data_IF_522871413346
#
_entry.id   IF_522871413346
#
_cell.length_a   1.000
_cell.length_b   1.000
_cell.length_c   1.000
_cell.angle_alpha   90.00
_cell.angle_beta   90.00
_cell.angle_gamma   90.00
#
_symmetry.space_group_name_H-M   'P 1'
#
loop_
_entity.id
_entity.type
_entity.pdbx_description
1 polymer ?
#
# COMPACT_ATOMS: atom_id res chain seq x y z
N UNK A 1 -3.94 5.32 7.62
CA UNK A 1 -2.42 5.29 8.43
C UNK A 1 -2.85 5.36 9.83
N UNK A 2 -2.98 7.16 9.82
CA UNK A 2 -2.23 8.05 11.02
C UNK A 2 -3.57 7.38 12.04
N UNK A 3 -4.63 7.35 12.38
CA UNK A 3 -5.63 6.60 13.09
C UNK A 3 -5.26 5.22 13.61
N UNK A 4 -4.40 4.29 13.18
CA UNK A 4 -3.53 3.16 13.68
C UNK A 4 -2.78 3.37 14.00
N UNK A 5 -1.71 3.98 13.40
CA UNK A 5 -0.16 4.70 14.07
C UNK A 5 -0.72 4.94 15.33
N UNK A 6 -1.78 5.56 15.59
CA UNK A 6 -2.29 6.90 17.10
C UNK A 6 -2.05 5.50 17.84
N UNK A 7 -3.26 4.49 18.05
CA UNK A 7 -4.32 3.26 18.18
C UNK A 7 -2.69 2.91 18.38
N UNK A 8 -1.82 2.38 17.83
CA UNK A 8 -0.66 1.56 18.46
C UNK A 8 0.37 2.32 19.32
N UNK A 9 0.43 3.75 19.27
CA UNK A 9 1.33 4.88 19.90
C UNK A 9 0.61 4.44 21.60
N UNK A 10 -0.81 4.46 21.33
CA UNK A 10 -1.60 4.63 22.54
C UNK A 10 -2.25 5.64 23.05
N UNK A 11 -2.29 6.52 21.79
CA UNK A 11 -2.84 7.61 21.77
C UNK A 11 -4.70 7.06 21.76
N UNK A 12 -5.36 7.92 22.26
CA UNK A 12 -6.66 7.68 22.19
C UNK A 12 -7.27 8.13 20.95
N UNK A 13 -8.00 7.32 20.24
CA UNK A 13 -8.23 7.39 18.92
C UNK A 13 -9.69 7.89 18.60
N UNK A 14 -10.54 8.67 18.53
CA UNK A 14 -12.16 8.96 18.57
C UNK A 14 -12.73 8.04 17.52
N UNK A 15 -13.65 7.04 18.29
CA UNK A 15 -14.21 5.78 17.82
C UNK A 15 -15.19 6.35 16.27
N UNK A 16 -15.83 7.78 16.63
CA UNK A 16 -16.48 8.61 15.32
C UNK A 16 -15.60 8.38 14.13
N UNK A 17 -14.41 9.09 14.80
CA UNK A 17 -13.31 9.31 13.55
C UNK A 17 -13.32 8.08 12.69
N UNK A 18 -13.31 6.81 13.69
CA UNK A 18 -12.84 5.63 12.69
C UNK A 18 -13.77 5.47 11.81
N UNK A 19 -15.19 5.70 12.54
CA UNK A 19 -16.52 5.00 11.78
C UNK A 19 -17.13 5.95 10.65
N UNK A 20 -16.72 6.73 10.48
CA UNK A 20 -16.67 8.13 9.32
C UNK A 20 -15.31 7.55 7.95
N UNK A 21 -14.84 6.96 8.68
CA UNK A 21 -13.29 6.51 7.41
C UNK A 21 -13.92 5.57 7.21
N UNK A 22 -14.65 4.28 7.37
CA UNK A 22 -15.21 2.62 7.60
C UNK A 22 -15.89 3.75 6.26
N UNK A 23 -17.38 4.71 6.64
CA UNK A 23 -18.14 5.12 5.51
C UNK A 23 -17.76 5.69 4.27
N UNK A 24 -16.85 6.70 4.67
CA UNK A 24 -16.25 6.79 3.87
C UNK A 24 -15.54 5.71 2.46
N UNK A 25 -15.00 4.66 2.83
CA UNK A 25 -14.85 3.57 2.02
C UNK A 25 -16.18 3.00 1.27
N UNK A 26 -16.77 2.43 2.22
CA UNK A 26 -17.85 2.10 1.12
C UNK A 26 -18.64 2.86 0.28
N UNK A 27 -18.75 4.75 0.67
CA UNK A 27 -19.06 5.04 -0.12
C UNK A 27 -18.18 5.65 -1.71
N UNK A 28 -16.66 5.19 -1.39
CA UNK A 28 -16.21 5.42 -3.01
C UNK A 28 -15.03 3.66 -3.25
N UNK A 29 -15.99 2.76 -2.90
CA UNK A 29 -16.15 1.66 -3.11
C UNK A 29 -16.91 1.15 -4.42
N UNK A 30 -16.56 0.11 -4.98
CA UNK A 30 -16.77 -0.67 -6.00
C UNK A 30 -16.48 -1.92 -6.34
N UNK A 31 -17.19 -2.94 -7.00
CA UNK A 31 -17.00 -4.19 -7.23
C UNK A 31 -16.88 -4.69 -5.71
N UNK A 32 -18.08 -4.60 -4.89
CA UNK A 32 -18.39 -4.95 -3.81
C UNK A 32 -17.11 -5.08 -2.97
N UNK A 33 -16.52 -4.24 -2.55
CA UNK A 33 -15.31 -3.29 -1.74
C UNK A 33 -13.84 -4.08 -2.47
N UNK A 34 -14.02 -4.90 -3.50
CA UNK A 34 -12.44 -5.05 -4.20
C UNK A 34 -11.92 -4.00 -4.83
N UNK A 35 -12.61 -3.28 -5.26
CA UNK A 35 -12.11 -1.69 -5.81
C UNK A 35 -12.33 -0.71 -5.56
N UNK A 36 -11.59 0.43 -5.67
CA UNK A 36 -11.47 2.21 -4.90
C UNK A 36 -11.59 3.07 -6.11
N UNK A 37 -12.30 4.40 -5.79
CA UNK A 37 -12.34 5.59 -6.68
C UNK A 37 -11.70 6.61 -5.22
N UNK A 38 -11.25 7.44 -5.89
CA UNK A 38 -11.22 8.99 -5.36
C UNK A 38 -11.87 9.62 -4.08
N UNK A 39 -12.84 10.33 -4.62
CA UNK A 39 -14.28 11.20 -4.19
C UNK A 39 -15.67 10.13 -4.53
N UNK A 40 -15.63 9.35 -5.12
CA UNK A 40 -16.69 8.39 -5.62
C UNK A 40 -16.45 6.81 -6.10
N UNK A 41 -17.80 5.96 -6.77
CA UNK A 41 -17.09 4.79 -6.91
C UNK A 41 -17.12 4.67 -8.22
N UNK A 42 -17.16 5.93 -8.84
CA UNK A 42 -17.46 6.03 -10.66
C UNK A 42 -16.03 5.42 -11.63
N UNK A 43 -14.97 5.58 -10.72
CA UNK A 43 -13.85 5.52 -11.36
C UNK A 43 -12.92 5.17 -10.44
N UNK A 44 -13.10 3.46 -10.48
CA UNK A 44 -12.28 2.84 -9.46
C UNK A 44 -10.78 2.40 -10.21
N UNK A 45 -9.33 2.36 -9.73
CA UNK A 45 -8.19 2.79 -10.57
C UNK A 45 -7.25 1.54 -9.61
N UNK A 46 -6.11 1.05 -9.88
CA UNK A 46 -5.50 -0.04 -9.22
C UNK A 46 -4.96 0.58 -8.20
N UNK A 47 -4.15 1.83 -8.00
CA UNK A 47 -3.86 2.41 -7.46
C UNK A 47 -4.71 2.82 -5.86
N UNK A 48 -5.44 2.91 -6.54
CA UNK A 48 -6.75 3.77 -4.86
C UNK A 48 -7.53 2.71 -4.48
N UNK A 49 -7.26 1.15 -5.49
CA UNK A 49 -7.75 0.26 -4.92
C UNK A 49 -6.65 -0.65 -4.01
N UNK A 50 -5.26 -0.50 -4.23
CA UNK A 50 -3.95 -0.84 -3.19
C UNK A 50 -4.49 -0.08 -2.27
N UNK A 51 -4.68 1.45 -1.89
CA UNK A 51 -4.95 2.63 -0.74
C UNK A 51 -5.96 1.90 -0.07
N UNK A 52 -7.28 1.24 -0.88
CA UNK A 52 -8.15 1.33 0.02
C UNK A 52 -8.53 -0.17 0.17
N UNK A 53 -7.68 -0.85 -0.24
CA UNK A 53 -7.40 -2.32 0.31
C UNK A 53 -6.56 -2.86 1.60
N UNK A 54 -5.52 -2.26 1.58
CA UNK A 54 -4.93 -1.90 2.75
C UNK A 54 -5.37 -0.94 3.86
N UNK A 55 -6.35 0.03 3.55
CA UNK A 55 -7.02 0.63 4.55
C UNK A 55 -8.27 -0.12 5.34
N UNK A 56 -8.28 -1.08 4.33
CA UNK A 56 -9.40 -2.13 5.14
C UNK A 56 -8.78 -2.67 6.28
N UNK A 57 -7.27 -3.47 5.61
CA UNK A 57 -6.71 -4.25 6.55
C UNK A 57 -6.03 -3.61 7.95
N UNK A 58 -6.16 -2.18 7.97
CA UNK A 58 -5.86 -1.83 9.41
C UNK A 58 -6.93 -1.76 9.92
N UNK A 59 -8.04 -1.32 8.90
CA UNK A 59 -9.44 -0.81 10.23
C UNK A 59 -9.99 -2.64 10.98
N UNK A 60 -9.26 -3.49 10.27
CA UNK A 60 -9.79 -4.68 10.96
C UNK A 60 -10.36 -6.11 9.52
N UNK A 61 -10.03 -5.50 8.52
CA UNK A 61 -10.40 -6.75 7.98
C UNK A 61 -8.94 -8.25 7.36
N UNK A 62 -10.34 -8.86 8.03
CA UNK A 62 -9.03 -10.19 7.65
C UNK A 62 -8.66 -10.90 6.50
N UNK A 63 -7.56 -11.32 6.69
CA UNK A 63 -6.51 -12.04 4.76
C UNK A 63 -7.31 -12.71 4.41
N UNK A 64 -8.40 -13.48 4.50
CA UNK A 64 -9.57 -14.26 3.92
C UNK A 64 -11.12 -13.25 3.82
N UNK A 65 -10.99 -11.94 3.84
CA UNK A 65 -12.59 -11.56 3.17
C UNK A 65 -12.07 -11.43 1.98
N UNK A 66 -13.38 -12.12 1.72
CA UNK A 66 -13.91 -12.37 -0.14
C UNK A 66 -13.57 -11.14 -0.98
N UNK A 67 -13.55 -9.67 -0.49
CA UNK A 67 -13.51 -8.34 -0.89
C UNK A 67 -11.68 -8.49 -1.68
N UNK A 68 -11.15 -8.75 -0.11
CA UNK A 68 -9.72 -8.44 -0.10
C UNK A 68 -8.77 -9.58 -1.24
N UNK A 69 -9.29 -10.37 -1.00
CA UNK A 69 -8.81 -11.81 -2.11
C UNK A 69 -8.43 -10.79 -2.99
N UNK A 70 -9.84 -10.91 -3.43
CA UNK A 70 -10.36 -11.01 -5.02
C UNK A 70 -9.29 -9.43 -5.71
N UNK A 71 -9.51 -8.55 -4.79
CA UNK A 71 -8.91 -7.04 -4.94
C UNK A 71 -7.56 -7.32 -5.39
N UNK A 72 -6.69 -8.18 -3.87
CA UNK A 72 -5.18 -8.18 -4.01
C UNK A 72 -4.74 -9.61 -5.44
N UNK A 73 -5.52 -10.42 -5.46
CA UNK A 73 -5.02 -11.16 -6.72
C UNK A 73 -4.90 -10.15 -8.07
N UNK A 74 -5.99 -9.42 -8.20
CA UNK A 74 -6.15 -8.42 -9.37
C UNK A 74 -5.12 -7.72 -9.87
N UNK A 75 -4.89 -6.97 -8.45
CA UNK A 75 -3.84 -6.38 -8.22
C UNK A 75 -1.99 -7.26 -8.57
N UNK A 76 -2.37 -8.18 -7.88
CA UNK A 76 -0.93 -9.64 -7.91
C UNK A 76 -0.54 -9.46 -9.19
N UNK A 77 -1.30 -10.01 -10.53
CA UNK A 77 -1.88 -10.08 -11.36
C UNK A 77 -1.17 -9.26 -12.59
N UNK A 78 -2.04 -8.00 -12.42
CA UNK A 78 -1.12 -7.10 -12.95
C UNK A 78 0.19 -6.68 -12.48
N UNK A 79 0.84 -6.87 -11.43
CA UNK A 79 2.18 -6.85 -10.88
C UNK A 79 2.73 -4.97 -10.81
N UNK A 80 3.42 -4.99 -10.61
CA UNK A 80 4.05 -3.43 -10.60
C UNK A 80 4.00 -2.53 -11.74
N UNK A 81 4.03 -1.51 -11.49
CA UNK A 81 3.63 -0.13 -12.78
C UNK A 81 4.66 0.30 -13.01
N UNK A 82 5.64 0.56 -12.09
CA UNK A 82 6.58 2.18 -12.22
C UNK A 82 5.65 3.30 -11.68
N UNK A 83 4.76 3.07 -11.45
CA UNK A 83 3.98 4.43 -10.99
C UNK A 83 4.40 4.04 -9.47
N UNK A 84 5.43 4.81 -8.99
CA UNK A 84 6.01 5.08 -7.31
C UNK A 84 5.04 5.12 -6.44
N UNK A 85 4.28 5.85 -6.42
CA UNK A 85 2.63 6.01 -5.53
C UNK A 85 1.89 4.83 -5.56
N UNK A 86 1.73 3.94 -6.90
CA UNK A 86 1.14 2.64 -6.91
C UNK A 86 1.99 1.35 -6.11
N UNK A 87 3.18 1.51 -6.88
CA UNK A 87 3.87 0.62 -6.46
C UNK A 87 3.95 0.90 -4.61
N UNK A 88 4.60 1.67 -4.19
CA UNK A 88 4.07 1.61 -2.60
C UNK A 88 3.13 1.07 -1.70
N UNK A 89 2.21 1.54 -2.20
CA UNK A 89 1.14 1.00 -1.85
C UNK A 89 0.77 -0.43 -1.87
N UNK A 90 0.63 -1.02 -3.23
CA UNK A 90 0.26 -2.19 -3.62
C UNK A 90 1.78 -3.18 -2.83
N UNK A 91 2.71 -2.93 -2.79
CA UNK A 91 4.10 -3.65 -1.84
C UNK A 91 3.58 -3.59 -0.21
N UNK A 92 3.24 -2.61 0.31
CA UNK A 92 2.56 -2.87 1.46
C UNK A 92 1.25 -3.73 1.75
N UNK A 93 0.22 -3.78 0.55
CA UNK A 93 -0.83 -4.40 0.88
C UNK A 93 -0.19 -6.05 0.68
N UNK A 94 0.57 -6.27 -0.05
CA UNK A 94 1.52 -7.83 -0.79
C UNK A 94 1.92 -8.33 0.78
N UNK A 95 2.28 -7.07 0.53
CA UNK A 95 3.07 -7.73 2.55
C UNK A 95 2.62 -8.15 3.20
N UNK A 96 1.70 -7.53 3.71
CA UNK A 96 0.37 -7.70 4.63
C UNK A 96 -0.10 -8.94 3.94
N UNK A 97 -0.31 -9.69 2.86
CA UNK A 97 -0.80 -10.87 2.62
C UNK A 97 -0.27 -11.96 2.56
N UNK A 98 1.24 -11.59 2.66
CA UNK A 98 2.53 -12.52 3.32
C UNK A 98 1.87 -13.72 2.29
N UNK A 99 2.65 -15.18 2.38
CA UNK A 99 2.49 -16.46 1.31
C UNK A 99 3.44 -15.67 0.10
N UNK A 100 2.73 -16.78 -0.91
CA UNK A 100 3.27 -16.80 -2.43
C UNK A 100 2.89 -15.32 -3.35
N UNK A 101 2.00 -15.04 -2.78
CA UNK A 101 1.69 -13.56 -3.34
C UNK A 101 2.49 -12.17 -2.62
N UNK A 102 3.35 -12.42 -1.41
CA UNK A 102 4.44 -11.65 -1.06
C UNK A 102 5.14 -12.22 -1.89
N UNK A 103 5.79 -13.19 -1.82
CA UNK A 103 6.98 -13.57 -2.31
C UNK A 103 7.33 -13.31 -3.98
N UNK A 104 6.15 -13.34 -4.54
CA UNK A 104 5.90 -13.23 -6.33
C UNK A 104 6.28 -11.57 -6.44
N UNK A 105 5.53 -11.23 -5.97
CA UNK A 105 5.41 -9.81 -5.69
C UNK A 105 6.95 -8.85 -5.16
N UNK A 106 7.57 -9.47 -4.28
CA UNK A 106 8.49 -8.77 -3.67
C UNK A 106 9.78 -8.98 -4.56
N UNK A 107 9.57 -10.17 -5.72
CA UNK A 107 10.89 -10.38 -5.86
C UNK A 107 11.12 -9.76 -7.77
N UNK A 108 9.61 -9.30 -8.48
CA UNK A 108 9.13 -8.52 -9.21
C UNK A 108 9.75 -6.90 -8.48
N UNK A 109 9.29 -6.53 -7.76
CA UNK A 109 9.41 -5.52 -7.45
C UNK A 109 11.35 -5.20 -7.07
N UNK A 110 11.57 -5.61 -6.29
CA UNK A 110 13.20 -5.76 -6.26
C UNK A 110 14.47 -5.51 -7.43
N UNK A 111 13.58 -6.87 -8.33
CA UNK A 111 14.21 -6.78 -9.57
C UNK A 111 14.09 -5.08 -10.27
N UNK A 112 13.01 -4.90 -10.49
CA UNK A 112 12.62 -3.41 -10.97
C UNK A 112 13.31 -2.25 -10.37
N UNK A 113 13.63 -2.42 -9.17
CA UNK A 113 14.27 -1.50 -7.97
C UNK A 113 15.92 -1.45 -8.59
N UNK A 114 15.89 -2.79 -8.45
CA UNK A 114 17.62 -2.86 -8.54
C UNK A 114 17.90 -2.43 -10.19
N UNK A 115 17.42 -2.78 -11.37
CA UNK A 115 17.47 -2.73 -12.55
C UNK A 115 16.86 -1.17 -12.50
N UNK A 116 16.54 -0.17 -11.71
CA UNK A 116 16.23 1.18 -12.47
C UNK A 116 16.80 1.93 -11.23
N UNK A 117 17.94 1.54 -10.42
CA UNK A 117 18.66 2.41 -9.56
C UNK A 117 19.95 3.40 -10.46
N UNK A 118 19.90 3.98 -10.17
CA UNK A 118 21.59 4.97 -11.25
C UNK A 118 22.40 4.81 -10.72
N UNK A 119 23.54 3.93 -11.39
CA UNK A 119 25.03 4.29 -10.97
C UNK A 119 25.85 5.58 -11.63
N UNK A 120 25.33 5.95 -11.93
CA UNK A 120 26.08 7.74 -12.60
C UNK A 120 25.96 8.83 -11.91
N UNK A 121 27.54 8.98 -11.71
CA UNK A 121 27.46 10.12 -11.47
C UNK A 121 27.28 10.82 -9.97
N UNK A 122 26.76 11.60 -9.37
CA UNK A 122 26.12 12.42 -8.27
C UNK A 122 24.54 11.70 -7.95
N UNK A 123 24.03 10.86 -8.87
CA UNK A 123 22.68 10.28 -8.93
C UNK A 123 22.87 9.11 -8.97
N UNK A 124 23.86 8.11 -8.64
CA UNK A 124 24.10 6.83 -7.89
C UNK A 124 23.43 6.86 -6.54
N UNK A 125 22.80 5.23 -6.62
CA UNK A 125 21.91 5.15 -5.63
C UNK A 125 20.61 5.77 -5.80
N UNK A 126 20.11 6.77 -6.44
CA UNK A 126 18.82 7.30 -6.68
C UNK A 126 18.16 6.34 -8.22
N UNK A 127 16.93 7.11 -8.15
CA UNK A 127 15.96 6.32 -8.45
C UNK A 127 14.89 7.21 -9.50
N UNK A 128 15.96 8.44 -9.59
CA UNK A 128 15.03 10.15 -10.46
C UNK A 128 15.02 9.67 -12.04
N UNK A 129 15.83 8.68 -13.09
CA UNK A 129 15.77 8.48 -14.06
C UNK A 129 14.61 6.88 -14.30
N UNK A 130 14.48 6.13 -13.59
CA UNK A 130 14.36 4.86 -13.37
C UNK A 130 12.63 4.25 -12.88
N UNK A 131 12.13 5.18 -12.22
CA UNK A 131 10.28 5.24 -12.19
C UNK A 131 9.85 6.54 -12.73
N UNK A 132 9.35 6.59 -13.73
CA UNK A 132 8.65 7.05 -14.46
C UNK A 132 7.17 7.39 -14.23
N UNK A 133 6.59 6.54 -13.67
CA UNK A 133 5.16 6.00 -14.03
C UNK A 133 4.34 7.28 -12.57
N UNK A 134 3.26 7.85 -13.21
CA UNK A 134 2.30 8.44 -12.23
C UNK A 134 3.03 9.74 -11.41
N UNK A 135 2.78 9.79 -10.23
CA UNK A 135 3.52 10.90 -9.86
C UNK A 135 5.33 10.80 -9.61
N UNK A 136 5.90 10.59 -11.06
CA UNK A 136 6.70 10.39 -11.28
C UNK A 136 7.91 11.59 -10.88
N UNK A 137 9.00 11.33 -11.15
CA UNK A 137 10.00 12.02 -10.75
C UNK A 137 9.94 13.74 -11.09
N UNK A 138 9.82 13.84 -12.27
CA UNK A 138 9.47 14.97 -13.25
C UNK A 138 8.55 16.21 -12.26
N UNK A 139 7.56 14.95 -10.79
CA UNK A 139 6.38 16.06 -10.57
C UNK A 139 7.23 15.91 -9.33
N UNK A 140 7.39 15.16 -8.40
CA UNK A 140 8.15 14.75 -7.25
C UNK A 140 9.23 14.95 -6.58
N UNK A 141 9.99 14.93 -8.08
CA UNK A 141 11.55 15.25 -7.79
C UNK A 141 12.33 13.88 -6.99
N UNK A 142 13.81 13.61 -7.20
CA UNK A 142 14.88 12.74 -6.66
C UNK A 142 14.47 12.02 -5.54
N UNK A 143 14.35 13.06 -4.15
CA UNK A 143 14.07 12.69 -3.18
C UNK A 143 12.82 12.58 -2.68
N UNK A 144 11.62 12.19 -3.13
CA UNK A 144 10.87 11.47 -2.99
C UNK A 144 10.99 10.26 -3.83
N UNK A 145 11.30 10.09 -4.90
CA UNK A 145 11.26 9.19 -5.37
C UNK A 145 12.24 8.32 -4.91
N UNK A 146 13.23 8.59 -4.52
CA UNK A 146 14.38 7.81 -3.94
C UNK A 146 13.86 7.19 -2.49
N UNK A 147 13.21 7.81 -1.29
CA UNK A 147 12.65 7.94 -0.10
C UNK A 147 11.31 6.63 -0.52
N UNK A 148 10.79 6.84 -1.64
CA UNK A 148 9.47 5.49 -1.73
C UNK A 148 10.59 4.40 -2.13
N UNK A 149 11.04 4.50 -2.91
CA UNK A 149 12.15 3.24 -3.85
C UNK A 149 12.65 2.27 -2.15
N UNK A 150 13.57 3.14 -1.53
CA UNK A 150 14.03 2.84 -0.01
C UNK A 150 12.81 2.22 0.44
N UNK A 151 11.67 2.98 0.64
CA UNK A 151 10.67 2.53 1.52
C UNK A 151 9.78 0.86 1.01
N UNK A 152 10.02 0.81 -0.02
CA UNK A 152 9.71 -0.51 -0.31
C UNK A 152 10.56 -1.79 -0.52
N UNK A 153 11.97 -0.69 -0.38
CA UNK A 153 13.09 -2.30 -0.66
C UNK A 153 12.71 -2.76 1.02
N UNK A 154 12.34 -1.61 2.22
CA UNK A 154 12.62 -1.98 3.62
C UNK A 154 11.37 -2.31 4.07
N UNK A 155 10.68 -2.96 3.61
CA UNK A 155 8.94 -2.92 3.71
C UNK A 155 8.88 -4.27 4.65
N UNK A 156 9.62 -4.84 4.61
CA UNK A 156 9.77 -6.24 5.63
C UNK A 156 10.53 -5.93 6.64
N UNK A 157 11.43 -5.08 6.88
CA UNK A 157 11.99 -4.58 8.23
C UNK A 157 11.36 -3.99 8.95
N UNK A 158 10.84 -2.70 8.21
CA UNK A 158 10.03 -1.75 8.67
C UNK A 158 8.40 -2.03 9.39
N UNK A 159 7.43 -2.72 8.66
CA UNK A 159 6.04 -3.12 8.52
C UNK A 159 6.27 -4.59 9.28
N UNK A 160 5.92 -5.20 10.83
CA UNK A 160 5.59 -6.11 10.88
C UNK A 160 4.58 -6.67 10.47
N UNK A 161 4.28 -7.79 10.04
CA UNK A 161 3.22 -8.25 9.05
C UNK A 161 1.95 -8.11 10.37
N UNK A 162 1.02 -7.50 9.91
CA UNK A 162 -0.19 -7.13 10.57
C UNK A 162 -0.96 -8.35 11.81
N UNK A 163 -0.97 -9.21 10.51
CA UNK A 163 -1.55 -10.86 11.69
C UNK A 163 -0.67 -11.50 12.06
N UNK A 164 0.82 -11.18 12.57
CA UNK A 164 1.72 -12.19 13.29
C UNK A 164 1.51 -11.81 14.64
N UNK A 165 0.59 -10.81 15.02
CA UNK A 165 0.86 -10.20 16.49
C UNK A 165 -0.69 -9.95 16.68
N UNK A 166 -1.35 -9.77 18.16
CA UNK A 166 -1.95 -9.51 18.36
C UNK A 166 -2.95 -8.01 18.25
N UNK A 167 -1.98 -7.33 17.30
CA UNK A 167 -2.43 -6.04 16.97
C UNK A 167 -3.05 -5.49 16.17
N UNK A 168 -3.82 -6.59 15.61
CA UNK A 168 -5.29 -6.40 14.75
C UNK A 168 -6.42 -7.31 15.03
N UNK A 169 -5.77 -8.47 15.79
CA UNK A 169 -7.39 -8.84 16.74
C UNK A 169 -7.58 -8.09 17.82
N UNK A 170 -6.65 -7.05 17.91
CA UNK A 170 -7.55 -5.74 19.33
C UNK A 170 -8.09 -4.68 18.05
N UNK A 171 -9.57 -4.88 18.03
CA UNK A 171 -10.53 -3.71 17.78
C UNK A 171 -9.69 -2.07 18.06
N UNK A 172 -10.09 -1.24 18.04
CA UNK A 172 -10.08 -0.01 18.72
C UNK A 172 -10.55 0.22 20.02
N UNK A 173 -9.40 -0.33 20.92
CA UNK A 173 -10.22 -0.03 22.64
C UNK A 173 -10.79 1.35 22.94
N UNK A 174 -12.18 0.77 23.86
CA UNK A 174 -12.96 1.28 24.65
C UNK A 174 -11.93 3.08 25.24
#
# INVERSE_FOLDING_TARGET
MALKSGDMAHLQVNRLTVMKTIEFLNSVQSDDGAGYGYTDNSRSSPTLSAVGLLLRMYLGWKKDNPALVRGVEKLAKAGPTGNVYHDYYATQLMHHMEGEIWSSWNAKMKKILLEKQSTNGHEAGSWFDGLTGGHGPEAVGRLYTTSMATMMLEVYYRHQPLYRGQSVEKEFKE
#
